data_IF_541166582532
#
_entry.id   IF_541166582532
#
_cell.length_a   1.000
_cell.length_b   1.000
_cell.length_c   1.000
_cell.angle_alpha   90.00
_cell.angle_beta   90.00
_cell.angle_gamma   90.00
#
_symmetry.space_group_name_H-M   'P 1'
#
loop_
_entity.id
_entity.type
_entity.pdbx_description
1 polymer ?
#
# COMPACT_ATOMS: atom_id res chain seq x y z
N UNK A 1 -3.72 8.89 -3.34
CA UNK A 1 -2.50 8.47 -3.59
C UNK A 1 -1.57 9.01 -3.67
N UNK A 2 -0.01 8.69 -2.84
CA UNK A 2 1.06 9.63 -2.68
C UNK A 2 0.78 11.03 -1.94
N UNK A 3 0.13 10.85 -1.04
CA UNK A 3 -0.57 12.50 -0.54
C UNK A 3 -1.81 12.56 -1.66
N UNK A 4 -1.63 12.99 -2.75
CA UNK A 4 -2.50 13.28 -3.95
C UNK A 4 -3.47 12.95 -3.49
N UNK A 5 -4.80 14.20 -3.87
CA UNK A 5 -6.14 13.72 -3.84
C UNK A 5 -7.05 13.59 -4.96
N UNK A 6 -7.87 12.24 -5.09
CA UNK A 6 -7.96 11.65 -6.52
C UNK A 6 -9.60 12.00 -6.22
N UNK A 7 -10.24 12.28 -7.29
CA UNK A 7 -11.94 12.22 -7.50
C UNK A 7 -12.03 10.85 -7.89
N UNK A 8 -13.37 9.78 -7.17
CA UNK A 8 -13.39 9.05 -7.41
C UNK A 8 -15.11 9.43 -8.67
N UNK A 9 -14.74 8.31 -9.78
CA UNK A 9 -15.88 8.21 -10.51
C UNK A 9 -15.94 6.80 -11.10
N UNK A 10 -17.62 6.72 -10.61
CA UNK A 10 -18.12 5.09 -11.46
C UNK A 10 -19.03 5.77 -12.14
N UNK A 11 -18.62 4.28 -13.21
CA UNK A 11 -19.06 4.28 -14.54
C UNK A 11 -20.14 2.86 -14.03
N UNK A 12 -21.26 3.03 -14.74
CA UNK A 12 -21.86 1.49 -14.93
C UNK A 12 -21.51 0.75 -16.27
N UNK A 13 -21.27 -0.43 -15.86
CA UNK A 13 -20.41 -1.06 -16.99
C UNK A 13 -20.71 -2.92 -16.86
N UNK A 14 -20.41 -3.48 -17.57
CA UNK A 14 -20.44 -4.98 -17.77
C UNK A 14 -19.30 -5.48 -17.39
N UNK A 15 -18.36 -4.95 -17.02
CA UNK A 15 -16.86 -5.41 -16.70
C UNK A 15 -16.40 -4.59 -15.59
N UNK A 16 -16.36 -5.29 -14.33
CA UNK A 16 -15.67 -4.55 -13.45
C UNK A 16 -14.08 -4.62 -13.51
N UNK A 17 -13.68 -2.93 -12.72
CA UNK A 17 -12.29 -2.42 -13.00
C UNK A 17 -11.88 -1.43 -12.46
N UNK A 18 -10.96 -0.78 -12.05
CA UNK A 18 -10.42 0.08 -11.71
C UNK A 18 -9.31 0.89 -12.67
N UNK A 19 -9.00 1.76 -12.37
CA UNK A 19 -8.35 2.59 -13.65
C UNK A 19 -8.03 4.13 -13.04
N UNK A 20 -6.70 4.47 -12.84
CA UNK A 20 -6.56 5.80 -12.27
C UNK A 20 -6.27 6.06 -14.20
N UNK A 21 -7.45 7.40 -14.38
CA UNK A 21 -7.30 8.35 -15.32
C UNK A 21 -6.85 10.23 -14.64
N UNK A 22 -5.70 10.43 -15.25
CA UNK A 22 -5.38 11.98 -14.59
C UNK A 22 -5.44 11.93 -12.92
N UNK A 23 -6.92 13.17 -12.69
CA UNK A 23 -7.25 13.13 -11.47
C UNK A 23 -8.32 11.77 -11.01
N UNK A 24 -8.95 11.26 -12.16
CA UNK A 24 -10.00 10.46 -11.04
C UNK A 24 -9.22 9.06 -11.30
N UNK A 25 -10.36 8.18 -10.15
CA UNK A 25 -9.90 7.13 -10.04
C UNK A 25 -11.17 6.32 -10.34
N UNK A 26 -11.23 5.54 -11.82
CA UNK A 26 -12.51 5.13 -12.15
C UNK A 26 -12.68 3.61 -12.00
N UNK A 27 -13.93 3.92 -11.19
CA UNK A 27 -14.36 2.23 -10.70
C UNK A 27 -15.39 2.24 -11.99
N UNK A 28 -15.61 1.11 -13.11
CA UNK A 28 -16.35 0.29 -13.55
C UNK A 28 -16.87 -0.97 -12.91
N UNK A 29 -18.55 -0.85 -12.89
CA UNK A 29 -19.11 -1.75 -12.31
C UNK A 29 -20.64 -1.99 -12.84
N UNK A 30 -21.28 -3.13 -12.74
CA UNK A 30 -22.76 -2.92 -13.07
C UNK A 30 -23.42 -3.37 -11.78
N UNK A 31 -22.63 -3.30 -10.45
CA UNK A 31 -23.35 -2.90 -8.89
C UNK A 31 -22.80 -1.61 -8.28
N UNK A 32 -23.43 -0.47 -7.99
CA UNK A 32 -22.40 0.48 -7.27
C UNK A 32 -22.60 -0.29 -6.18
N UNK A 33 -23.14 -1.44 -4.98
CA UNK A 33 -22.34 -1.62 -3.70
C UNK A 33 -20.74 -2.52 -4.09
N UNK A 34 -20.37 -2.85 -5.05
CA UNK A 34 -19.34 -3.54 -5.27
C UNK A 34 -18.09 -1.97 -5.34
N UNK A 35 -18.34 -1.17 -5.46
CA UNK A 35 -17.31 0.15 -6.10
C UNK A 35 -16.45 -0.06 -4.32
N UNK A 36 -16.84 0.13 -3.50
CA UNK A 36 -15.64 0.18 -2.69
C UNK A 36 -14.82 -1.46 -2.36
N UNK A 37 -15.13 -2.44 -2.58
CA UNK A 37 -14.40 -3.48 -2.63
C UNK A 37 -13.59 -3.43 -3.71
N UNK A 38 -14.07 -3.49 -4.72
CA UNK A 38 -13.23 -3.23 -6.17
C UNK A 38 -11.89 -1.69 -6.08
N UNK A 39 -12.54 -0.93 -4.93
CA UNK A 39 -11.82 0.21 -5.13
C UNK A 39 -10.19 -0.12 -3.94
N UNK A 40 -10.82 -0.67 -2.72
CA UNK A 40 -10.12 -1.37 -2.02
C UNK A 40 -9.00 -2.38 -2.46
N UNK A 41 -9.73 -3.21 -3.04
CA UNK A 41 -8.96 -4.42 -3.87
C UNK A 41 -8.02 -3.80 -4.88
N UNK A 42 -8.10 -2.39 -5.25
CA UNK A 42 -7.22 -2.24 -6.19
C UNK A 42 -5.80 -1.35 -5.86
N UNK A 43 -6.52 -0.73 -4.34
CA UNK A 43 -5.06 0.47 -3.36
C UNK A 43 -4.55 -1.52 -2.86
N UNK A 44 -4.82 -1.74 -2.27
CA UNK A 44 -3.85 -3.06 -1.78
C UNK A 44 -3.30 -3.75 -2.96
N UNK A 45 -3.62 -4.09 -3.91
CA UNK A 45 -2.82 -4.44 -5.22
C UNK A 45 -1.53 -3.50 -5.40
N UNK A 46 -2.17 -2.85 -5.85
CA UNK A 46 -1.14 -1.23 -6.16
C UNK A 46 -0.01 -0.29 -4.57
N UNK A 47 -0.82 -1.12 -3.53
CA UNK A 47 0.38 -0.92 -2.17
C UNK A 47 1.31 -1.94 -2.48
N UNK A 48 1.18 -3.12 -2.93
CA UNK A 48 1.70 -4.55 -2.62
C UNK A 48 3.41 -4.33 -3.75
N UNK A 49 2.67 -3.54 -5.08
CA UNK A 49 3.76 -3.18 -5.80
C UNK A 49 4.76 -2.11 -5.38
N UNK A 50 3.94 -0.97 -4.92
CA UNK A 50 4.75 0.44 -4.48
C UNK A 50 5.39 -0.03 -3.52
N UNK A 51 5.19 -0.52 -2.26
CA UNK A 51 6.03 -0.54 -1.17
C UNK A 51 7.05 -1.65 -1.36
N UNK A 52 6.98 -2.97 -2.55
CA UNK A 52 7.92 -3.14 -2.81
C UNK A 52 9.57 -2.52 -2.69
N UNK A 53 8.68 -2.01 -4.28
CA UNK A 53 9.43 -1.26 -4.81
C UNK A 53 10.15 0.16 -4.25
N UNK A 54 9.10 0.80 -3.16
CA UNK A 54 10.38 1.39 -2.22
C UNK A 54 10.97 0.68 -1.03
N UNK A 55 10.70 -0.47 -0.95
CA UNK A 55 11.27 -1.25 0.38
C UNK A 55 12.91 -1.71 -0.13
N UNK A 56 13.02 -2.07 -1.04
CA UNK A 56 14.37 -2.84 -1.81
C UNK A 56 14.89 -1.95 -1.53
N UNK A 57 15.33 -0.75 -2.34
CA UNK A 57 16.55 0.10 -1.65
C UNK A 57 17.11 0.58 -0.65
N UNK A 58 15.92 0.48 0.22
CA UNK A 58 15.92 0.82 1.99
C UNK A 58 16.58 -0.61 2.62
N UNK A 59 15.75 -1.57 2.26
CA UNK A 59 16.33 -2.73 2.76
C UNK A 59 17.91 -3.10 2.24
N UNK A 60 18.65 -2.93 1.03
CA UNK A 60 19.64 -2.84 0.83
C UNK A 60 20.40 -1.90 1.82
N UNK A 61 20.12 -0.57 2.10
CA UNK A 61 21.13 0.36 2.60
C UNK A 61 21.50 -0.34 4.12
N UNK A 62 20.32 -1.12 4.35
CA UNK A 62 20.08 -1.71 6.16
C UNK A 62 20.95 -3.13 6.07
N UNK A 63 21.35 -4.07 5.03
CA UNK A 63 22.45 -4.77 5.28
C UNK A 63 23.71 -4.70 5.78
N UNK A 64 24.30 -3.21 5.41
CA UNK A 64 25.66 -2.97 6.59
C UNK A 64 25.67 -3.12 7.01
N UNK A 65 24.18 -2.87 8.41
CA UNK A 65 23.89 -3.37 10.39
C UNK A 65 23.78 -4.65 10.18
N UNK A 66 23.46 -5.51 8.97
CA UNK A 66 23.10 -6.86 9.74
C UNK A 66 21.84 -7.03 9.81
N UNK A 67 20.55 -6.31 9.27
CA UNK A 67 19.04 -5.68 9.37
C UNK A 67 18.48 -6.18 8.10
N UNK A 68 18.08 -7.48 7.57
CA UNK A 68 16.93 -7.86 6.68
C UNK A 68 15.89 -8.44 7.13
N UNK A 69 14.73 -8.15 6.97
CA UNK A 69 13.46 -8.83 7.08
C UNK A 69 13.25 -10.02 6.42
N UNK A 70 12.85 -11.18 6.62
CA UNK A 70 12.32 -12.38 6.70
C UNK A 70 11.14 -12.39 5.52
N UNK A 71 10.14 -10.89 5.37
CA UNK A 71 9.64 -11.01 4.72
C UNK A 71 8.83 -9.49 5.04
N UNK A 72 8.18 -8.83 3.88
CA UNK A 72 6.85 -7.82 4.02
C UNK A 72 5.76 -8.47 3.26
N UNK A 73 4.62 -8.14 4.41
CA UNK A 73 3.76 -8.41 4.33
C UNK A 73 2.36 -7.11 4.27
N UNK A 74 1.21 -7.37 3.75
CA UNK A 74 -0.11 -6.05 4.07
C UNK A 74 -0.53 -7.06 4.87
N UNK A 75 -1.41 -6.24 5.72
CA UNK A 75 -2.63 -6.34 6.44
C UNK A 75 -3.12 -5.00 7.18
N UNK A 76 -4.58 -5.28 6.71
CA UNK A 76 -5.51 -3.95 7.56
C UNK A 76 -5.36 -3.83 8.74
N UNK A 77 -4.77 -2.72 9.59
CA UNK A 77 -4.36 -2.62 10.93
C UNK A 77 -5.44 -1.41 11.41
N UNK A 78 -6.29 -1.77 12.27
CA UNK A 78 -6.94 -0.20 12.91
C UNK A 78 -6.47 0.47 13.08
N UNK A 79 -5.39 0.57 14.02
CA UNK A 79 -4.54 0.88 15.26
C UNK A 79 -2.98 1.63 14.75
N UNK A 80 -2.45 0.89 13.26
CA UNK A 80 -1.21 1.05 13.48
C UNK A 80 -0.60 1.38 11.89
N UNK A 81 0.20 1.83 11.49
CA UNK A 81 0.76 1.96 10.09
C UNK A 81 1.27 0.72 9.82
N UNK A 82 2.43 0.19 10.51
CA UNK A 82 3.50 -0.79 10.85
C UNK A 82 3.32 -1.69 12.20
N UNK A 83 3.79 -2.51 11.86
CA UNK A 83 4.81 -4.08 12.99
C UNK A 83 5.34 -4.83 12.44
N UNK A 84 6.62 -5.01 13.45
CA UNK A 84 7.80 -5.74 13.29
C UNK A 84 7.52 -6.87 14.10
N UNK A 85 7.21 -8.92 13.59
CA UNK A 85 7.25 -9.44 14.69
C UNK A 85 8.98 -10.03 14.95
N UNK A 86 9.02 -10.92 16.28
CA UNK A 86 9.73 -11.43 16.67
C UNK A 86 10.73 -12.04 15.58
N UNK A 87 10.14 -13.07 14.76
CA UNK A 87 10.99 -13.69 13.24
C UNK A 87 11.34 -12.90 12.48
N UNK A 88 11.44 -11.41 12.55
CA UNK A 88 11.48 -10.67 11.44
C UNK A 88 10.86 -9.94 10.92
N UNK A 89 9.48 -10.71 10.54
CA UNK A 89 8.27 -10.38 9.83
C UNK A 89 7.96 -8.80 9.74
N UNK A 90 7.87 -8.10 8.76
CA UNK A 90 7.68 -6.83 8.73
C UNK A 90 6.18 -6.48 8.08
N UNK A 91 5.25 -6.11 8.30
CA UNK A 91 3.81 -6.04 8.33
C UNK A 91 3.34 -4.46 8.04
N UNK A 92 2.77 -4.07 7.00
CA UNK A 92 2.52 -2.64 6.45
C UNK A 92 0.99 -2.67 6.35
N UNK A 93 0.82 -1.51 6.88
CA UNK A 93 -0.83 -1.13 6.39
C UNK A 93 -1.23 -0.80 5.26
N UNK A 94 -1.98 -1.59 3.91
CA UNK A 94 -2.43 -1.02 2.86
C UNK A 94 -2.76 0.87 2.72
N UNK A 95 -3.42 1.08 3.66
CA UNK A 95 -3.68 2.06 3.93
C UNK A 95 -2.50 3.41 3.75
N UNK A 96 -1.69 2.88 3.76
CA UNK A 96 -0.27 4.01 3.79
C UNK A 96 -0.07 4.36 2.28
N UNK A 97 -0.61 3.39 1.27
CA UNK A 97 -0.73 4.05 -0.27
C UNK A 97 -0.85 5.02 -0.52
N UNK A 98 -1.93 5.86 0.59
CA UNK A 98 -3.11 7.31 0.78
C UNK A 98 -1.99 8.35 0.60
N UNK A 99 -1.02 7.71 1.75
CA UNK A 99 0.07 8.84 2.55
C UNK A 99 1.40 9.14 1.40
N UNK A 100 2.19 10.37 1.56
CA UNK A 100 2.96 10.27 1.00
C UNK A 100 4.85 9.99 1.26
N UNK A 101 5.09 9.70 -0.09
CA UNK A 101 6.01 9.12 -0.53
C UNK A 101 7.22 8.71 0.85
N UNK A 102 7.14 9.99 0.99
CA UNK A 102 8.22 9.66 2.59
C UNK A 102 7.44 9.07 4.23
N UNK A 103 6.40 9.03 4.17
CA UNK A 103 5.68 8.88 5.61
C UNK A 103 5.66 7.08 4.74
N UNK A 104 5.65 6.47 3.79
CA UNK A 104 6.16 5.33 3.34
C UNK A 104 7.62 4.89 3.84
N UNK A 105 8.07 5.55 3.08
CA UNK A 105 9.63 5.35 3.42
C UNK A 105 10.28 5.76 5.26
N UNK A 106 9.87 6.07 6.06
CA UNK A 106 9.31 6.24 7.78
C UNK A 106 8.85 5.31 7.93
N UNK A 107 7.80 4.53 7.50
CA UNK A 107 7.03 3.79 8.31
C UNK A 107 8.08 2.08 7.83
N UNK A 108 8.44 2.39 6.98
CA UNK A 108 9.50 0.84 6.55
C UNK A 108 10.87 1.09 7.13
N UNK A 109 11.00 2.03 6.86
CA UNK A 109 12.57 2.24 8.31
C UNK A 109 12.27 2.28 9.50
N UNK A 110 10.95 2.68 10.01
CA UNK A 110 10.95 2.35 11.61
C UNK A 110 10.92 0.92 11.89
N UNK A 111 10.07 0.01 11.36
CA UNK A 111 9.92 -1.32 11.44
C UNK A 111 11.38 -2.04 11.14
N UNK A 112 12.16 -1.36 9.75
CA UNK A 112 13.77 -1.94 9.60
C UNK A 112 14.39 -2.02 11.33
N UNK A 113 14.04 -0.82 11.84
CA UNK A 113 14.88 -0.51 12.75
C UNK A 113 14.57 -1.68 14.30
N UNK A 114 13.66 -1.60 14.40
CA UNK A 114 12.88 -2.78 15.42
C UNK A 114 13.15 -4.39 15.16
N UNK A 115 14.27 -4.56 13.83
CA UNK A 115 14.71 -6.12 13.90
C UNK A 115 16.40 -5.90 14.42
#
# INVERSE_FOLDING_TARGET
YLGRQYRLQIIIGKEESVKLKGKFIEVTTHDKSRTKDLLDNWYLQYARTKFHAIAAPLIDKFKKYKVEPSSIVLRNMPTRWGSCTPKGKIILNPELIKAPKGCIEYVIIHELCHL
#
